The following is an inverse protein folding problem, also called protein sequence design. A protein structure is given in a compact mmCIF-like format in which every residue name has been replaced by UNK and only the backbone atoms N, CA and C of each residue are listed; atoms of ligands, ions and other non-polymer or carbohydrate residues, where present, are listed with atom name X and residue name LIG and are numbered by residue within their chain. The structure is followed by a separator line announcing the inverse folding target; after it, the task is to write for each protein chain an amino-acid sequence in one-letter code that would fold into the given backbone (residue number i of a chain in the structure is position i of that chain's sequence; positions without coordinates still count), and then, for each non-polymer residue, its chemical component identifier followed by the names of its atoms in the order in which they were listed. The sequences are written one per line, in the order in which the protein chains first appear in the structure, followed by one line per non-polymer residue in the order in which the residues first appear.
data_IF_436660345732
#
_entry.id   IF_436660345732
#
_cell.length_a   1.000
_cell.length_b   1.000
_cell.length_c   1.000
_cell.angle_alpha   90.00
_cell.angle_beta   90.00
_cell.angle_gamma   90.00
#
_symmetry.space_group_name_H-M   'P 1'
#
loop_
_entity.id
_entity.type
_entity.pdbx_description
1 polymer ?
#
# COMPACT_ATOMS: atom_id res chain seq x y z
N UNK A 1 -3.40 13.59 12.15
CA UNK A 1 -4.36 12.94 11.33
C UNK A 1 -4.65 12.02 11.46
N UNK A 2 -6.13 11.50 11.07
CA UNK A 2 -7.28 10.65 11.62
C UNK A 2 -6.55 9.23 10.39
N UNK A 3 -6.07 7.99 10.85
CA UNK A 3 -5.75 6.83 10.26
C UNK A 3 -7.32 6.91 9.18
N UNK A 4 -7.24 6.84 8.05
CA UNK A 4 -8.44 6.94 7.06
C UNK A 4 -8.02 5.16 6.56
N UNK A 5 -9.00 4.38 7.03
CA UNK A 5 -8.86 2.99 6.88
C UNK A 5 -9.22 2.41 5.18
N UNK A 6 -9.88 3.29 4.49
CA UNK A 6 -10.10 3.19 3.24
C UNK A 6 -9.30 3.83 2.25
N UNK A 7 -8.29 4.64 2.53
CA UNK A 7 -6.95 5.14 1.89
C UNK A 7 -6.45 3.90 2.21
N UNK A 8 -6.07 2.94 3.23
CA UNK A 8 -5.12 2.38 3.83
C UNK A 8 -5.40 0.72 2.42
N UNK A 9 -6.60 0.90 2.61
CA UNK A 9 -7.36 -0.53 1.84
C UNK A 9 -6.93 0.06 0.43
N UNK A 10 -7.09 0.64 0.25
CA UNK A 10 -6.68 1.54 -1.60
C UNK A 10 -5.33 1.24 -1.86
N UNK A 11 -4.59 1.38 -0.92
CA UNK A 11 -3.34 1.53 -0.94
C UNK A 11 -2.89 0.06 -1.07
N UNK A 12 -3.60 -0.79 -0.34
CA UNK A 12 -2.78 -2.22 0.12
C UNK A 12 -3.65 -3.10 -1.38
N UNK A 13 -4.80 -2.93 -2.12
CA UNK A 13 -5.36 -3.20 -2.91
C UNK A 13 -4.36 -2.90 -4.29
N UNK A 14 -3.73 -1.58 -4.53
CA UNK A 14 -2.87 -1.23 -5.58
C UNK A 14 -1.75 -1.75 -5.42
N UNK A 15 -1.15 -2.57 -4.45
CA UNK A 15 0.10 -3.01 -3.91
C UNK A 15 -0.12 -4.63 -4.27
N UNK A 16 -1.11 -5.16 -3.89
CA UNK A 16 -1.79 -6.62 -4.20
C UNK A 16 -1.41 -6.87 -5.80
N UNK A 17 -2.64 -6.26 -6.64
CA UNK A 17 -2.77 -5.85 -7.86
C UNK A 17 -1.39 -5.54 -8.91
N UNK A 18 -0.65 -4.70 -8.22
CA UNK A 18 0.42 -4.10 -9.20
C UNK A 18 2.26 -4.63 -8.36
N UNK A 19 2.06 -4.90 -7.26
CA UNK A 19 3.50 -4.68 -6.54
C UNK A 19 4.26 -6.11 -7.14
N UNK A 20 4.37 -7.38 -7.48
CA UNK A 20 5.06 -7.88 -8.37
C UNK A 20 6.26 -7.14 -9.30
N UNK A 21 5.50 -6.19 -9.90
CA UNK A 21 6.23 -5.67 -11.17
C UNK A 21 6.69 -4.07 -10.49
N UNK A 22 7.60 -4.23 -11.52
CA UNK A 22 8.76 -2.83 -10.95
C UNK A 22 8.20 -1.50 -11.36
N UNK A 23 7.13 -0.96 -9.75
CA UNK A 23 6.46 0.08 -9.90
C UNK A 23 7.21 1.55 -10.74
N UNK A 24 7.19 1.79 -11.88
CA UNK A 24 7.78 3.14 -12.36
C UNK A 24 6.80 4.17 -12.28
N UNK A 25 6.27 4.21 -10.78
CA UNK A 25 5.45 6.00 -10.99
C UNK A 25 5.17 5.74 -10.23
N UNK A 26 4.11 6.92 -9.33
CA UNK A 26 3.59 7.76 -8.69
C UNK A 26 2.42 7.35 -8.27
N UNK A 27 2.36 6.41 -7.02
CA UNK A 27 0.61 5.91 -6.77
C UNK A 27 -0.32 7.08 -6.63
N UNK A 28 -1.23 6.79 -8.01
CA UNK A 28 -2.64 7.70 -7.96
C UNK A 28 -3.82 7.01 -7.04
N UNK A 29 -4.51 7.28 -6.54
CA UNK A 29 -5.73 6.79 -6.01
C UNK A 29 -6.53 8.18 -5.75
N UNK A 30 -7.96 8.00 -6.72
CA UNK A 30 -9.11 8.64 -6.72
C UNK A 30 -9.37 9.47 -5.61
N UNK A 31 -9.83 10.30 -5.50
CA UNK A 31 -9.97 11.16 -4.11
C UNK A 31 -9.40 11.60 -3.38
N UNK A 32 -8.04 11.14 -3.68
CA UNK A 32 -6.84 11.34 -2.33
C UNK A 32 -5.79 12.04 -2.51
N UNK A 33 -5.00 12.92 -1.81
CA UNK A 33 -4.02 13.88 -2.30
C UNK A 33 -2.20 12.89 -2.52
N UNK A 34 -1.70 13.55 -3.18
CA UNK A 34 -0.41 12.56 -3.00
C UNK A 34 0.58 12.57 -1.81
N UNK A 35 -0.02 13.73 -1.25
CA UNK A 35 1.35 13.92 0.13
C UNK A 35 0.20 12.58 0.95
N UNK A 36 -0.88 12.96 1.01
CA UNK A 36 -1.40 11.56 1.72
C UNK A 36 -1.14 10.33 1.60
N UNK A 37 -1.36 9.76 0.62
CA UNK A 37 -1.11 8.57 -0.61
C UNK A 37 0.64 8.21 0.49
N UNK A 38 1.39 9.14 -0.10
CA UNK A 38 3.21 9.02 0.54
C UNK A 38 2.90 8.62 1.76
N UNK A 39 2.30 9.53 2.94
CA UNK A 39 2.59 9.48 4.03
C UNK A 39 2.02 8.22 4.38
N UNK A 40 0.47 6.99 4.18
CA UNK A 40 0.12 6.14 4.30
C UNK A 40 0.91 5.12 3.63
N UNK A 41 1.93 4.51 2.63
CA UNK A 41 2.63 4.51 2.60
C UNK A 41 3.71 4.25 3.56
N UNK A 42 4.45 5.34 4.04
CA UNK A 42 5.64 4.96 5.07
C UNK A 42 5.07 4.86 6.52
N UNK A 43 3.75 4.84 6.80
CA UNK A 43 3.35 3.79 7.70
C UNK A 43 3.50 2.56 7.63
N UNK A 44 2.35 2.46 6.31
CA UNK A 44 2.56 0.97 6.30
C UNK A 44 3.59 0.11 6.17
N UNK A 45 4.70 0.52 5.39
CA UNK A 45 6.04 0.02 5.91
C UNK A 45 6.90 0.29 7.11
N UNK A 46 6.46 0.86 7.64
CA UNK A 46 6.98 1.28 8.74
C UNK A 46 6.32 0.11 9.92
N UNK A 47 5.06 -0.22 9.77
CA UNK A 47 4.26 -1.35 9.95
C UNK A 47 4.42 -2.97 9.53
N UNK A 48 5.50 -2.77 8.53
CA UNK A 48 5.85 -3.99 7.71
C UNK A 48 4.65 -5.05 7.20
N UNK A 49 3.74 -4.08 7.07
CA UNK A 49 2.62 -4.69 5.66
C UNK A 49 3.00 -4.39 4.35
N UNK A 50 3.78 -3.81 4.33
CA UNK A 50 4.48 -3.49 2.90
C UNK A 50 5.91 -2.88 2.87
N UNK A 51 6.69 -4.13 1.92
CA UNK A 51 8.40 -3.80 1.59
C UNK A 51 8.36 -2.64 0.68
N UNK A 52 9.23 -2.07 0.59
CA UNK A 52 9.82 -1.14 0.05
C UNK A 52 11.20 -1.77 -0.51
N UNK A 53 11.62 -2.45 -1.47
CA UNK A 53 12.45 -2.65 -2.45
C UNK A 53 13.80 -1.58 -1.84
N UNK A 54 15.20 -1.74 -1.89
CA UNK A 54 16.00 -0.78 -1.89
C UNK A 54 16.17 -0.09 -3.56
N UNK A 55 16.10 1.17 -3.36
CA UNK A 55 16.24 1.65 -4.59
C UNK A 55 18.20 1.67 -5.05
N UNK A 56 17.99 0.89 -6.12
CA UNK A 56 19.37 0.73 -6.53
C UNK A 56 19.64 1.46 -7.90
N UNK A 57 21.19 1.94 -8.28
CA UNK A 57 21.19 3.06 -9.44
C UNK A 57 20.66 1.97 -10.50
N UNK A 58 20.32 0.97 -11.13
CA UNK A 58 19.95 0.11 -12.13
C UNK A 58 18.21 -0.26 -11.89
N UNK A 59 17.60 0.00 -11.07
CA UNK A 59 16.26 -0.16 -11.10
C UNK A 59 15.68 0.20 -9.35
N UNK A 60 14.71 0.82 -9.42
CA UNK A 60 13.72 1.01 -7.90
C UNK A 60 13.01 -0.10 -7.35
N UNK A 61 13.55 -0.59 -6.28
CA UNK A 61 12.90 -1.62 -5.45
C UNK A 61 11.44 -2.10 -5.81
N UNK A 62 10.77 -3.26 -5.56
CA UNK A 62 9.36 -3.71 -5.17
C UNK A 62 8.94 -2.97 -4.23
N UNK A 63 7.62 -2.63 -5.03
CA UNK A 63 6.74 -2.38 -4.25
C UNK A 63 5.67 -3.67 -3.33
N UNK A 64 5.78 -4.55 -2.31
CA UNK A 64 5.12 -5.65 -2.15
C UNK A 64 4.57 -5.47 -0.77
N UNK A 65 3.54 -6.35 -1.32
CA UNK A 65 2.91 -7.05 0.48
C UNK A 65 3.85 -8.04 0.94
N UNK A 66 3.58 -7.76 2.21
CA UNK A 66 4.16 -8.45 3.15
C UNK A 66 2.98 -9.90 3.50
N UNK A 67 3.16 -10.75 4.00
CA UNK A 67 2.26 -11.98 4.57
C UNK A 67 1.14 -11.06 5.40
N UNK A 68 1.93 -10.07 6.29
CA UNK A 68 1.18 -9.22 7.30
C UNK A 68 0.15 -8.59 6.55
N UNK A 69 0.78 -7.64 5.74
CA UNK A 69 0.09 -6.81 4.38
C UNK A 69 -1.24 -7.99 3.91
N UNK A 70 -1.15 -9.04 3.78
CA UNK A 70 -2.34 -9.70 2.86
C UNK A 70 -3.11 -10.28 4.07
N UNK A 71 -2.83 -10.57 5.21
CA UNK A 71 -3.74 -11.09 6.40
C UNK A 71 -4.74 -9.53 7.08
N UNK A 72 -4.02 -8.40 6.89
CA UNK A 72 -4.54 -6.93 7.45
C UNK A 72 -5.72 -6.51 5.83
N UNK A 73 -5.29 -7.25 5.04
CA UNK A 73 -6.24 -6.85 3.48
C UNK A 73 -7.28 -7.26 3.84
N UNK A 74 -7.09 -8.60 3.68
CA UNK A 74 -8.20 -9.52 3.68
C UNK A 74 -9.05 -9.50 5.40
N UNK A 75 -8.79 -8.84 6.50
CA UNK A 75 -9.53 -8.13 7.66
C UNK A 75 -10.19 -7.31 7.18
N UNK A 76 -9.91 -6.08 6.63
CA UNK A 76 -10.76 -4.77 6.14
C UNK A 76 -11.76 -5.46 5.04
N UNK A 77 -11.68 -6.53 4.17
CA UNK A 77 -12.50 -6.95 3.09
C UNK A 77 -13.58 -7.63 3.65
N UNK A 78 -13.57 -8.37 5.04
CA UNK A 78 -14.35 -9.43 5.38
C UNK A 78 -14.82 -8.20 6.65
N UNK A 79 -14.26 -6.98 7.18
CA UNK A 79 -14.93 -6.16 7.47
C UNK A 79 -16.33 -5.19 7.21
N UNK A 80 -15.83 -4.96 5.54
CA UNK A 80 -17.10 -4.39 4.78
C UNK A 80 -17.96 -4.90 3.92
N UNK A 81 -17.68 -6.65 3.90
CA UNK A 81 -19.12 -7.29 3.49
C UNK A 81 -19.85 -7.86 4.48
N UNK A 82 -19.68 -7.32 5.77
CA UNK A 82 -20.83 -7.28 7.52
C UNK A 82 -21.59 -5.99 7.41
N UNK A 83 -21.29 -5.01 6.41
CA UNK A 83 -21.97 -3.65 6.53
C UNK A 83 -23.70 -3.70 5.61
#
# INVERSE_FOLDING_TARGET
MRRDHKLVRKVLEFVEERGSRVFKGAISIEGYERDQIVHHIYLLVSGGFIELGQETLANRGPLVLTWKGCDFLDQLRAREGKA
#
